data_IF_858642257887
#
_entry.id   IF_858642257887
#
_cell.length_a   1.000
_cell.length_b   1.000
_cell.length_c   1.000
_cell.angle_alpha   90.00
_cell.angle_beta   90.00
_cell.angle_gamma   90.00
#
_symmetry.space_group_name_H-M   'P 1'
#
loop_
_entity.id
_entity.type
_entity.pdbx_description
1 polymer ?
#
# COMPACT_ATOMS: atom_id res chain seq x y z
N UNK A 1 -32.18 -48.99 -15.63
CA UNK A 1 -32.64 -47.72 -14.88
C UNK A 1 -31.94 -47.20 -13.90
N UNK A 2 -31.35 -47.93 -13.20
CA UNK A 2 -30.37 -47.61 -11.94
C UNK A 2 -28.58 -47.40 -12.40
N UNK A 3 -28.27 -48.12 -13.19
CA UNK A 3 -27.02 -48.31 -14.13
C UNK A 3 -26.86 -47.08 -15.15
N UNK A 4 -27.72 -46.52 -15.61
CA UNK A 4 -28.10 -45.23 -16.49
C UNK A 4 -27.96 -43.90 -16.21
N UNK A 5 -28.75 -43.94 -14.69
CA UNK A 5 -28.85 -42.77 -13.57
C UNK A 5 -27.83 -42.70 -13.12
N UNK A 6 -26.95 -43.69 -12.43
CA UNK A 6 -25.24 -43.60 -12.35
C UNK A 6 -24.53 -42.73 -13.01
N UNK A 7 -24.12 -43.29 -13.95
CA UNK A 7 -23.69 -42.68 -15.37
C UNK A 7 -24.00 -40.92 -15.50
N UNK A 8 -25.38 -41.10 -15.58
CA UNK A 8 -25.12 -39.63 -15.58
C UNK A 8 -24.74 -38.49 -15.07
N UNK A 9 -24.66 -39.46 -13.38
CA UNK A 9 -24.22 -38.43 -12.23
C UNK A 9 -22.69 -37.97 -12.47
N UNK A 10 -22.07 -39.43 -12.47
CA UNK A 10 -20.57 -39.17 -12.58
C UNK A 10 -19.93 -38.35 -13.90
N UNK A 11 -20.95 -38.36 -14.78
CA UNK A 11 -20.73 -37.22 -16.17
C UNK A 11 -20.51 -35.58 -15.64
N UNK A 12 -22.09 -35.61 -15.11
CA UNK A 12 -22.27 -33.99 -14.29
C UNK A 12 -21.02 -33.66 -13.41
N UNK A 13 -20.63 -34.63 -12.82
CA UNK A 13 -19.27 -34.04 -11.61
C UNK A 13 -18.11 -33.31 -12.29
N UNK A 14 -18.02 -34.57 -12.97
CA UNK A 14 -16.34 -34.54 -13.92
C UNK A 14 -16.50 -32.77 -15.06
N UNK A 15 -17.69 -32.70 -15.53
CA UNK A 15 -18.26 -31.17 -16.06
C UNK A 15 -18.41 -30.55 -15.23
N UNK A 16 -18.80 -30.18 -13.98
CA UNK A 16 -18.23 -28.83 -13.00
C UNK A 16 -16.58 -28.89 -12.73
N UNK A 17 -15.78 -29.70 -12.75
CA UNK A 17 -14.43 -29.34 -12.84
C UNK A 17 -13.53 -28.70 -13.67
N UNK A 18 -14.39 -28.07 -14.60
CA UNK A 18 -13.33 -27.69 -16.12
C UNK A 18 -14.10 -26.73 -16.18
N UNK A 19 -15.22 -26.16 -15.51
CA UNK A 19 -15.46 -24.83 -15.37
C UNK A 19 -15.47 -24.23 -14.78
N UNK A 20 -13.78 -23.03 -15.19
CA UNK A 20 -13.48 -22.00 -14.95
C UNK A 20 -11.84 -21.96 -15.44
N UNK A 21 -11.63 -22.07 -16.69
CA UNK A 21 -10.19 -21.54 -17.62
C UNK A 21 -10.86 -21.11 -18.96
N UNK A 22 -11.57 -20.33 -19.14
CA UNK A 22 -11.21 -19.40 -20.58
C UNK A 22 -10.28 -18.37 -20.62
N UNK A 23 -9.25 -19.46 -21.77
CA UNK A 23 -8.37 -18.32 -22.26
C UNK A 23 -7.21 -18.62 -21.91
N UNK A 24 -6.32 -19.49 -21.32
CA UNK A 24 -5.01 -20.27 -20.62
C UNK A 24 -5.21 -21.52 -20.89
N UNK A 25 -4.10 -22.33 -21.55
CA UNK A 25 -3.67 -23.36 -21.73
C UNK A 25 -3.11 -23.72 -20.60
N UNK A 26 -2.02 -23.52 -19.63
CA UNK A 26 -1.89 -23.38 -18.09
C UNK A 26 -1.53 -22.56 -17.55
N UNK A 27 -1.15 -22.41 -16.32
CA UNK A 27 -0.35 -21.38 -15.26
C UNK A 27 -0.07 -22.43 -14.30
N UNK A 28 1.15 -21.86 -14.14
CA UNK A 28 1.99 -22.26 -13.24
C UNK A 28 2.38 -21.51 -12.14
N UNK A 29 2.95 -21.43 -10.91
CA UNK A 29 3.22 -20.86 -9.97
C UNK A 29 4.54 -20.86 -8.91
N UNK A 30 5.46 -20.06 -8.85
CA UNK A 30 6.24 -19.75 -7.85
C UNK A 30 6.96 -21.53 -8.21
N UNK A 31 7.14 -22.28 -7.51
CA UNK A 31 8.30 -23.41 -7.44
C UNK A 31 7.99 -24.89 -8.29
N UNK A 32 6.64 -24.30 -9.20
CA UNK A 32 5.92 -25.04 -10.30
C UNK A 32 6.17 -24.56 -11.45
N UNK A 33 6.75 -23.80 -11.47
CA UNK A 33 7.28 -22.81 -12.78
C UNK A 33 8.81 -23.24 -13.12
N UNK A 34 8.96 -23.89 -14.65
CA UNK A 34 10.41 -24.29 -14.50
C UNK A 34 11.48 -23.62 -13.95
N UNK A 35 12.29 -24.63 -13.45
CA UNK A 35 13.74 -23.64 -12.46
C UNK A 35 14.41 -22.96 -13.91
N UNK A 36 14.44 -23.54 -15.00
CA UNK A 36 15.53 -22.64 -15.95
C UNK A 36 15.01 -21.32 -16.69
N UNK A 37 13.88 -21.43 -16.17
CA UNK A 37 12.60 -20.26 -17.18
C UNK A 37 13.02 -19.07 -15.93
N UNK A 38 12.96 -19.63 -14.67
CA UNK A 38 12.38 -18.92 -13.28
C UNK A 38 14.03 -18.07 -13.37
N UNK A 39 15.23 -19.05 -13.41
CA UNK A 39 16.28 -18.14 -13.81
C UNK A 39 16.82 -16.72 -14.38
N UNK A 40 16.17 -17.73 -16.05
CA UNK A 40 16.34 -16.47 -17.34
C UNK A 40 15.24 -15.79 -16.70
N UNK A 41 14.17 -15.48 -15.57
CA UNK A 41 12.90 -14.28 -15.20
C UNK A 41 14.19 -13.76 -14.45
N UNK A 42 14.91 -14.50 -13.10
CA UNK A 42 15.37 -13.40 -12.63
C UNK A 42 16.42 -12.83 -12.93
N UNK A 43 17.47 -13.14 -13.81
CA UNK A 43 17.91 -12.32 -15.02
C UNK A 43 17.46 -10.79 -15.23
N UNK A 44 16.37 -11.06 -15.82
CA UNK A 44 15.79 -9.77 -16.20
C UNK A 44 15.20 -8.96 -15.72
N UNK A 45 14.32 -9.47 -13.86
CA UNK A 45 14.21 -8.46 -13.02
C UNK A 45 15.74 -7.81 -12.21
N UNK A 46 16.31 -8.96 -12.00
CA UNK A 46 18.01 -7.97 -12.08
C UNK A 46 18.31 -7.00 -12.93
N UNK A 47 18.37 -7.32 -14.15
CA UNK A 47 18.48 -5.91 -14.90
C UNK A 47 17.75 -4.59 -14.76
N UNK A 48 16.31 -4.83 -14.37
CA UNK A 48 15.51 -4.51 -14.52
C UNK A 48 15.73 -3.48 -12.88
N UNK A 49 15.91 -3.99 -11.71
CA UNK A 49 15.93 -3.62 -10.49
C UNK A 49 17.24 -2.83 -10.46
N UNK A 50 18.30 -3.10 -11.29
CA UNK A 50 19.63 -2.60 -11.57
C UNK A 50 19.47 -0.95 -12.36
N UNK A 51 19.27 -1.14 -13.38
CA UNK A 51 18.90 0.10 -14.00
C UNK A 51 17.95 1.20 -13.45
N UNK A 52 16.64 0.45 -12.55
CA UNK A 52 15.96 1.66 -11.80
C UNK A 52 17.01 2.10 -10.48
N UNK A 53 17.55 1.43 -10.35
CA UNK A 53 18.40 1.75 -8.76
C UNK A 53 19.91 2.73 -9.16
N UNK A 54 20.13 2.89 -10.87
CA UNK A 54 21.15 3.60 -11.33
C UNK A 54 20.51 4.76 -12.11
N UNK A 55 19.31 4.86 -11.39
CA UNK A 55 18.26 5.62 -12.34
C UNK A 55 18.64 5.54 -14.17
N UNK A 56 18.72 4.94 -14.33
CA UNK A 56 19.15 4.50 -16.06
C UNK A 56 17.96 4.02 -16.70
N UNK A 57 17.34 5.33 -17.55
CA UNK A 57 15.30 5.26 -17.80
C UNK A 57 15.78 4.04 -19.25
N UNK A 58 17.17 4.56 -19.96
CA UNK A 58 17.42 3.93 -21.08
C UNK A 58 17.65 1.97 -20.83
N UNK A 59 18.13 1.93 -19.86
CA UNK A 59 18.41 0.66 -19.54
C UNK A 59 17.06 0.18 -19.06
N UNK A 60 16.04 0.59 -18.40
CA UNK A 60 14.59 0.46 -18.23
C UNK A 60 14.15 -0.16 -20.04
N UNK A 61 14.15 1.22 -20.85
CA UNK A 61 13.54 0.86 -22.10
C UNK A 61 13.69 0.25 -22.62
N UNK A 62 15.11 -0.71 -22.59
CA UNK A 62 15.93 -2.05 -23.42
C UNK A 62 14.86 -3.01 -23.24
N UNK A 63 14.54 -3.13 -21.79
CA UNK A 63 13.95 -4.66 -21.40
C UNK A 63 12.44 -3.99 -21.98
N UNK A 64 11.64 -3.35 -22.16
CA UNK A 64 10.69 -2.49 -22.67
C UNK A 64 10.16 -3.12 -24.03
N UNK A 65 8.90 -3.76 -24.34
CA UNK A 65 8.04 -3.75 -25.37
C UNK A 65 7.96 -2.78 -25.85
N UNK A 66 7.49 -2.85 -27.15
CA UNK A 66 7.19 -1.36 -28.22
C UNK A 66 5.72 -1.46 -27.83
N UNK A 67 4.91 -2.16 -27.22
CA UNK A 67 3.90 -1.51 -26.81
C UNK A 67 3.29 -0.58 -25.06
N UNK A 68 4.73 -1.23 -24.74
CA UNK A 68 5.05 -0.76 -23.47
C UNK A 68 5.25 0.64 -23.82
N UNK A 69 6.24 0.75 -24.60
CA UNK A 69 7.39 2.12 -24.87
C UNK A 69 6.33 2.91 -25.53
N UNK A 70 5.26 2.87 -26.51
CA UNK A 70 4.33 3.41 -27.27
C UNK A 70 3.23 4.39 -25.86
N UNK A 71 2.62 3.85 -24.91
CA UNK A 71 1.86 3.71 -23.81
C UNK A 71 2.69 4.61 -22.82
N UNK A 72 3.99 4.65 -22.56
CA UNK A 72 4.52 5.18 -21.73
C UNK A 72 5.69 6.47 -21.91
N UNK A 73 5.49 7.11 -23.32
CA UNK A 73 6.08 8.31 -23.64
C UNK A 73 7.14 8.61 -22.78
N UNK A 74 6.64 9.20 -21.61
CA UNK A 74 7.52 9.55 -20.78
C UNK A 74 7.17 9.52 -19.27
N UNK A 75 6.20 8.24 -19.39
CA UNK A 75 5.62 7.43 -17.83
C UNK A 75 7.40 6.75 -17.52
N UNK A 76 8.21 6.15 -18.00
CA UNK A 76 9.15 4.98 -17.61
C UNK A 76 9.96 6.00 -16.95
N UNK A 77 10.61 7.54 -17.67
CA UNK A 77 11.47 8.24 -17.05
C UNK A 77 11.52 8.80 -15.73
N UNK A 78 9.95 9.32 -15.57
CA UNK A 78 8.94 9.48 -13.88
C UNK A 78 9.65 8.45 -13.06
N UNK A 79 9.14 7.13 -13.76
CA UNK A 79 9.07 6.04 -12.42
C UNK A 79 10.64 5.82 -12.50
N UNK A 80 11.62 6.15 -13.16
CA UNK A 80 12.72 5.78 -12.42
C UNK A 80 13.07 6.64 -12.03
N UNK A 81 13.01 8.35 -11.90
CA UNK A 81 13.57 9.46 -11.36
C UNK A 81 12.92 9.28 -10.32
N UNK A 82 11.91 8.80 -9.83
CA UNK A 82 10.70 8.70 -8.60
C UNK A 82 11.42 7.99 -7.63
N UNK A 83 11.87 6.45 -8.21
CA UNK A 83 12.24 5.46 -7.12
C UNK A 83 13.95 5.04 -7.34
N UNK A 84 14.75 5.81 -8.07
CA UNK A 84 16.43 5.48 -8.15
C UNK A 84 16.76 6.09 -6.45
N UNK A 85 16.17 6.88 -6.31
CA UNK A 85 17.07 7.34 -4.54
C UNK A 85 16.65 6.20 -3.39
N UNK A 86 15.31 5.35 -3.61
CA UNK A 86 15.17 4.82 -2.73
C UNK A 86 15.58 3.15 -3.01
N UNK A 87 15.55 3.16 -4.35
CA UNK A 87 15.94 1.81 -4.72
C UNK A 87 17.36 1.30 -4.75
N UNK A 88 17.87 -0.24 -4.19
CA UNK A 88 18.94 -0.66 -4.32
C UNK A 88 19.31 -1.63 -4.86
N UNK A 89 20.51 -1.39 -5.04
CA UNK A 89 21.24 -2.46 -6.24
C UNK A 89 20.63 -3.39 -5.31
N UNK A 90 20.50 -4.93 -6.63
CA UNK A 90 20.40 -6.34 -5.74
C UNK A 90 19.26 -6.80 -4.01
N UNK A 91 18.60 -5.47 -4.19
CA UNK A 91 17.79 -5.51 -2.54
C UNK A 91 16.64 -5.56 -3.00
N UNK A 92 15.95 -7.05 -3.83
CA UNK A 92 14.67 -7.12 -3.88
C UNK A 92 14.32 -8.65 -3.43
N UNK A 93 13.30 -8.69 -3.20
CA UNK A 93 12.76 -10.17 -2.50
C UNK A 93 11.41 -10.86 -3.83
N UNK A 94 11.61 -11.88 -3.91
CA UNK A 94 10.23 -12.05 -4.89
C UNK A 94 8.83 -12.68 -4.27
N UNK A 95 8.02 -11.83 -4.04
CA UNK A 95 7.02 -12.54 -3.45
C UNK A 95 6.07 -13.48 -3.83
N UNK A 96 5.68 -13.59 -5.42
CA UNK A 96 5.17 -14.49 -6.24
C UNK A 96 5.67 -14.15 -7.37
N UNK A 97 5.61 -15.47 -8.24
CA UNK A 97 6.30 -15.37 -9.72
C UNK A 97 4.93 -16.57 -10.73
N UNK A 98 4.33 -15.68 -11.61
CA UNK A 98 3.36 -16.83 -12.35
C UNK A 98 3.85 -16.63 -13.53
N UNK A 99 3.77 -17.95 -14.40
CA UNK A 99 3.84 -18.35 -15.64
C UNK A 99 2.75 -18.71 -16.48
N UNK A 100 2.31 -18.28 -17.27
CA UNK A 100 1.17 -18.51 -18.35
C UNK A 100 1.07 -18.78 -19.83
N UNK A 101 0.87 -19.81 -20.06
CA UNK A 101 0.56 -20.15 -21.40
C UNK A 101 -0.83 -19.82 -21.47
N UNK A 102 -1.34 -19.09 -22.86
CA UNK A 102 -2.38 -18.69 -23.58
C UNK A 102 -2.93 -19.51 -25.09
N UNK A 103 -4.05 -19.73 -25.14
CA UNK A 103 -4.50 -20.29 -26.29
C UNK A 103 -4.36 -19.14 -27.70
N UNK A 104 -4.32 -17.93 -27.43
CA UNK A 104 -4.05 -16.78 -28.37
C UNK A 104 -3.75 -15.66 -27.30
N UNK A 105 -2.84 -14.87 -28.15
CA UNK A 105 -2.52 -13.24 -27.32
C UNK A 105 -4.13 -12.71 -27.56
N UNK A 106 -3.99 -11.36 -26.51
CA UNK A 106 -4.74 -10.24 -26.13
C UNK A 106 -6.16 -10.96 -25.50
N UNK A 107 -6.05 -11.87 -24.87
CA UNK A 107 -6.44 -12.69 -23.68
C UNK A 107 -6.33 -11.89 -22.19
N UNK A 108 -7.78 -11.63 -21.88
CA UNK A 108 -7.62 -11.35 -20.50
C UNK A 108 -7.31 -11.94 -19.39
N UNK A 109 -6.33 -12.05 -18.63
CA UNK A 109 -5.51 -12.87 -17.46
C UNK A 109 -5.89 -12.50 -16.22
N UNK A 110 -5.93 -13.20 -15.08
CA UNK A 110 -6.52 -12.84 -14.04
C UNK A 110 -5.40 -14.00 -12.88
N UNK A 111 -4.52 -13.71 -12.26
CA UNK A 111 -3.86 -14.39 -11.51
C UNK A 111 -4.37 -14.17 -10.12
N UNK A 112 -4.59 -15.08 -9.25
CA UNK A 112 -5.29 -15.37 -7.84
C UNK A 112 -3.76 -15.86 -6.77
N UNK A 113 -4.01 -15.31 -5.97
CA UNK A 113 -3.05 -15.67 -4.68
C UNK A 113 -3.87 -17.06 -4.24
N UNK A 114 -2.95 -17.85 -3.34
CA UNK A 114 -3.71 -18.50 -2.77
C UNK A 114 -4.58 -18.57 -1.81
N UNK A 115 -5.57 -19.35 -1.82
CA UNK A 115 -6.87 -18.61 -1.04
C UNK A 115 -6.70 -18.65 0.68
N UNK A 116 -6.06 -18.94 1.77
CA UNK A 116 -5.59 -18.58 3.02
C UNK A 116 -4.64 -17.84 3.61
N UNK A 117 -4.18 -16.43 2.66
CA UNK A 117 -3.49 -15.90 3.90
C UNK A 117 -4.34 -13.93 3.72
N UNK A 118 -3.79 -13.57 4.57
CA UNK A 118 -4.47 -12.14 5.15
C UNK A 118 -3.92 -11.14 3.96
N UNK A 119 -2.86 -11.28 2.73
CA UNK A 119 -2.61 -10.51 2.51
C UNK A 119 -3.03 -11.43 0.40
N UNK A 120 -3.96 -11.53 0.22
CA UNK A 120 -4.73 -12.22 -0.53
C UNK A 120 -5.26 -11.23 -1.58
N UNK A 121 -4.64 -11.21 -2.86
CA UNK A 121 -4.50 -10.37 -4.20
C UNK A 121 -4.86 -11.26 -5.81
N UNK A 122 -5.41 -10.37 -6.18
CA UNK A 122 -5.67 -10.76 -7.62
C UNK A 122 -4.60 -9.75 -8.66
N UNK A 123 -3.88 -10.41 -9.33
CA UNK A 123 -3.42 -9.65 -10.50
C UNK A 123 -3.89 -10.06 -11.90
N UNK A 124 -4.72 -8.95 -12.68
CA UNK A 124 -5.81 -8.48 -13.89
C UNK A 124 -4.94 -7.97 -14.90
N UNK A 125 -4.81 -8.41 -15.88
CA UNK A 125 -4.32 -8.20 -17.19
C UNK A 125 -4.54 -8.54 -18.44
N UNK A 126 -4.43 -7.67 -19.86
CA UNK A 126 -4.48 -8.03 -20.80
C UNK A 126 -2.80 -8.65 -21.05
N UNK A 127 -3.09 -10.40 -21.45
CA UNK A 127 -1.77 -10.90 -22.22
C UNK A 127 -1.67 -10.61 -23.35
N UNK A 128 -0.77 -9.75 -23.54
CA UNK A 128 -0.26 -9.71 -25.24
C UNK A 128 0.26 -10.54 -26.25
N UNK A 129 0.77 -11.19 -25.24
CA UNK A 129 1.73 -13.00 -25.76
C UNK A 129 1.17 -14.27 -25.31
N UNK A 130 1.30 -15.39 -26.39
CA UNK A 130 0.72 -16.51 -25.67
C UNK A 130 1.85 -16.86 -24.24
N UNK A 131 2.87 -16.41 -24.14
CA UNK A 131 3.56 -16.74 -23.40
C UNK A 131 3.92 -15.54 -22.20
N UNK A 132 3.14 -15.29 -21.24
CA UNK A 132 3.33 -14.49 -20.35
C UNK A 132 4.44 -14.91 -19.07
N UNK A 133 5.10 -14.21 -18.60
CA UNK A 133 5.32 -13.88 -16.92
C UNK A 133 5.32 -12.96 -16.15
N UNK A 134 4.83 -13.34 -14.71
CA UNK A 134 4.32 -12.09 -13.52
C UNK A 134 5.49 -12.09 -12.65
N UNK A 135 6.08 -11.31 -12.36
CA UNK A 135 7.32 -11.28 -11.21
C UNK A 135 6.42 -10.02 -10.15
N UNK A 136 5.64 -10.55 -8.81
CA UNK A 136 6.00 -9.71 -8.15
C UNK A 136 6.76 -9.18 -7.12
N UNK A 137 7.27 -8.20 -6.81
CA UNK A 137 8.53 -7.97 -6.39
C UNK A 137 8.42 -7.12 -5.35
N UNK A 138 9.23 -7.48 -3.92
CA UNK A 138 9.73 -6.26 -2.79
C UNK A 138 10.53 -5.75 -3.09
N UNK A 139 10.74 -4.41 -3.13
CA UNK A 139 11.77 -3.97 -2.80
C UNK A 139 11.86 -3.09 -1.65
N UNK A 140 13.35 -2.96 -0.56
CA UNK A 140 12.97 -2.45 0.59
C UNK A 140 13.49 -1.13 0.71
N UNK A 141 12.64 0.05 0.88
CA UNK A 141 13.08 1.02 1.07
C UNK A 141 13.42 1.72 2.59
N UNK A 142 13.94 2.41 2.77
CA UNK A 142 14.23 3.14 4.35
C UNK A 142 13.18 3.02 5.19
N UNK A 143 11.78 3.67 4.98
CA UNK A 143 11.25 3.81 5.38
C UNK A 143 9.95 3.27 5.10
N UNK A 144 9.25 2.50 4.00
CA UNK A 144 8.59 1.70 3.75
C UNK A 144 8.87 0.46 2.54
N UNK A 145 8.00 -0.27 2.03
CA UNK A 145 8.78 -1.14 1.36
C UNK A 145 7.70 -0.49 0.03
N UNK A 146 8.52 -0.97 -1.37
CA UNK A 146 7.31 -0.90 -2.64
C UNK A 146 7.40 -2.21 -3.30
N UNK A 147 6.49 -2.32 -3.81
CA UNK A 147 5.93 -3.37 -4.76
C UNK A 147 6.37 -3.15 -6.20
N UNK A 148 7.17 -4.08 -6.79
CA UNK A 148 7.14 -3.90 -8.11
C UNK A 148 6.55 -5.00 -9.36
N UNK A 149 5.52 -4.32 -9.74
CA UNK A 149 4.76 -5.68 -10.92
C UNK A 149 5.39 -5.26 -12.58
N UNK A 150 6.07 -6.63 -12.28
CA UNK A 150 6.99 -6.63 -14.15
C UNK A 150 5.92 -7.62 -14.80
N UNK A 151 5.59 -7.07 -15.63
CA UNK A 151 4.42 -8.39 -16.14
C UNK A 151 5.47 -8.08 -17.77
N UNK A 152 6.10 -9.72 -18.58
CA UNK A 152 6.73 -9.93 -19.32
C UNK A 152 5.59 -10.76 -20.43
N UNK A 153 6.08 -10.38 -21.72
CA UNK A 153 5.82 -11.16 -22.17
C UNK A 153 7.15 -11.68 -23.54
N UNK A 154 6.56 -13.14 -24.23
CA UNK A 154 7.63 -13.96 -24.70
C UNK A 154 7.47 -13.22 -26.32
N UNK A 155 8.40 -12.75 -26.83
CA UNK A 155 8.76 -12.14 -28.43
C UNK A 155 9.54 -13.29 -28.90
N UNK A 156 9.76 -12.90 -30.16
CA UNK A 156 10.58 -13.38 -31.30
C UNK A 156 12.19 -13.39 -30.63
N UNK A 157 12.34 -12.42 -30.35
CA UNK A 157 13.92 -11.68 -29.82
C UNK A 157 13.84 -12.05 -28.52
N UNK A 158 13.12 -12.40 -28.00
CA UNK A 158 13.14 -13.42 -26.29
C UNK A 158 12.02 -12.09 -25.48
N UNK A 159 12.18 -12.18 -23.78
CA UNK A 159 11.39 -11.81 -23.06
C UNK A 159 11.46 -10.19 -22.99
N UNK A 160 10.19 -9.95 -23.08
CA UNK A 160 9.72 -8.15 -22.86
C UNK A 160 8.85 -7.45 -21.99
N UNK A 161 9.13 -6.66 -21.19
CA UNK A 161 8.47 -6.34 -20.50
C UNK A 161 7.52 -5.48 -20.88
N UNK A 162 5.92 -6.04 -21.10
CA UNK A 162 4.78 -4.84 -21.07
C UNK A 162 3.81 -4.47 -20.30
N UNK A 163 4.01 -4.66 -19.02
CA UNK A 163 3.67 -3.92 -17.70
C UNK A 163 4.75 -3.53 -16.54
N UNK A 164 4.75 -2.81 -16.03
CA UNK A 164 6.10 -1.94 -15.09
C UNK A 164 4.40 -1.21 -14.21
N UNK A 165 4.60 -1.52 -13.08
CA UNK A 165 4.02 -0.46 -11.91
C UNK A 165 4.68 -0.37 -10.46
N UNK A 166 4.97 0.59 -10.29
CA UNK A 166 5.48 0.87 -8.49
C UNK A 166 4.54 1.37 -7.73
N UNK A 167 4.27 0.68 -6.57
CA UNK A 167 3.77 1.66 -5.44
C UNK A 167 4.21 1.02 -4.18
N UNK A 168 3.56 1.89 -3.08
CA UNK A 168 4.32 1.68 -1.72
C UNK A 168 3.46 0.63 -1.64
N UNK A 169 4.06 -0.77 -0.61
CA UNK A 169 3.54 -2.05 -0.54
C UNK A 169 3.11 -2.44 0.68
N UNK A 170 4.36 -1.92 1.93
CA UNK A 170 4.19 -1.72 3.29
C UNK A 170 4.81 -0.33 4.42
N UNK A 171 4.69 -0.19 4.88
CA UNK A 171 4.96 0.90 5.89
C UNK A 171 5.12 0.30 7.06
N UNK A 172 6.44 0.31 7.93
CA UNK A 172 6.95 -0.28 8.84
C UNK A 172 6.67 -2.03 8.83
N UNK A 173 6.76 -2.31 7.40
CA UNK A 173 6.56 -3.71 7.50
C UNK A 173 5.07 -4.37 7.37
N UNK A 174 4.23 -3.59 7.72
CA UNK A 174 2.66 -4.23 7.71
C UNK A 174 1.99 -3.51 6.17
N UNK A 175 1.44 -4.43 5.49
CA UNK A 175 0.42 -4.45 4.44
C UNK A 175 -0.52 -3.30 4.84
N UNK A 176 -1.42 -3.03 3.61
CA UNK A 176 -3.02 -2.24 3.94
C UNK A 176 -3.88 -3.40 4.50
N UNK A 177 -3.90 -4.80 4.17
CA UNK A 177 -5.32 -5.33 4.66
C UNK A 177 -4.28 -5.81 6.53
N UNK A 178 -3.51 -5.39 6.69
CA UNK A 178 -2.65 -5.69 8.24
C UNK A 178 -3.06 -4.41 9.32
N UNK A 179 -2.82 -3.10 8.33
CA UNK A 179 -3.50 -2.15 8.80
C UNK A 179 -4.97 -2.06 9.13
N UNK A 180 -5.36 -2.55 8.40
CA UNK A 180 -7.28 -2.93 7.84
C UNK A 180 -7.59 -3.40 9.30
N UNK A 181 -6.80 -4.86 9.53
CA UNK A 181 -6.96 -5.45 10.43
C UNK A 181 -6.81 -4.79 12.28
N UNK A 182 -5.79 -3.92 11.80
CA UNK A 182 -5.63 -3.32 13.36
C UNK A 182 -6.39 -1.88 13.46
N UNK A 183 -6.57 -1.26 12.32
CA UNK A 183 -7.90 -0.40 12.55
C UNK A 183 -9.34 -0.94 13.24
N UNK A 184 -9.56 -1.99 12.09
CA UNK A 184 -10.97 -2.75 12.74
C UNK A 184 -10.67 -3.17 14.48
N UNK A 185 -9.83 -3.27 14.53
CA UNK A 185 -9.38 -3.70 16.46
C UNK A 185 -9.65 -2.25 17.32
N UNK A 186 -8.89 -1.45 16.88
CA UNK A 186 -9.40 -0.09 17.58
C UNK A 186 -10.77 0.52 17.42
N UNK A 187 -11.24 0.46 16.53
CA UNK A 187 -12.87 0.70 16.44
C UNK A 187 -13.49 -0.27 17.13
N UNK A 188 -13.16 -1.66 17.25
CA UNK A 188 -13.94 -2.30 18.23
C UNK A 188 -13.90 -1.71 19.81
N UNK A 189 -12.55 -1.54 20.05
CA UNK A 189 -12.59 -0.72 21.37
C UNK A 189 -12.90 0.70 21.56
N UNK A 190 -13.54 1.37 20.53
CA UNK A 190 -14.08 2.60 20.54
C UNK A 190 -13.28 3.68 20.15
N UNK A 191 -12.06 3.53 20.15
CA UNK A 191 -10.65 4.31 20.17
C UNK A 191 -10.52 4.51 18.91
N UNK A 192 -11.43 5.71 17.68
CA UNK A 192 -11.49 6.14 16.49
C UNK A 192 -10.67 6.86 15.76
N UNK A 193 -9.82 7.36 16.69
CA UNK A 193 -8.36 8.30 16.41
C UNK A 193 -7.63 7.38 15.75
N UNK A 194 -7.41 6.44 16.68
CA UNK A 194 -6.44 5.23 16.75
C UNK A 194 -6.82 4.29 15.49
N UNK A 195 -7.82 4.43 14.96
CA UNK A 195 -9.04 3.08 13.76
C UNK A 195 -8.87 4.10 12.80
N UNK A 196 -8.69 5.60 13.06
CA UNK A 196 -8.72 6.50 11.73
C UNK A 196 -6.98 6.10 11.07
N UNK A 197 -6.67 6.68 12.16
CA UNK A 197 -4.66 6.42 11.49
C UNK A 197 -4.42 5.31 11.13
N UNK A 198 -5.04 4.42 11.34
CA UNK A 198 -4.09 2.91 10.74
C UNK A 198 -5.13 2.66 9.61
N UNK A 199 -6.39 2.55 9.68
CA UNK A 199 -6.94 3.19 7.93
C UNK A 199 -6.54 3.82 7.04
N UNK A 200 -6.52 4.91 7.62
CA UNK A 200 -5.47 6.34 6.32
C UNK A 200 -4.34 5.66 5.72
N UNK A 201 -3.42 5.08 6.43
CA UNK A 201 -2.40 3.98 5.99
C UNK A 201 -2.65 2.73 4.90
N UNK A 202 -3.72 2.83 5.37
CA UNK A 202 -4.27 0.99 4.78
C UNK A 202 -4.81 1.49 3.43
N UNK A 203 -5.36 2.62 3.38
CA UNK A 203 -6.13 3.34 1.78
C UNK A 203 -4.65 4.09 1.50
N UNK A 204 -3.82 4.77 1.62
CA UNK A 204 -2.62 4.93 1.00
C UNK A 204 -1.87 4.14 0.17
N UNK A 205 -1.95 2.70 1.25
CA UNK A 205 -1.27 1.74 0.19
C UNK A 205 -1.97 0.68 -0.16
N UNK A 206 -3.23 0.87 -0.13
CA UNK A 206 -4.16 -0.27 -1.03
C UNK A 206 -3.71 -0.73 -1.94
N UNK A 207 -3.50 -0.16 -3.17
CA UNK A 207 -2.97 -0.41 -4.83
C UNK A 207 -1.85 -0.01 -5.31
N UNK A 208 -1.10 -1.23 -4.47
CA UNK A 208 0.74 -1.17 -4.47
C UNK A 208 0.89 -1.50 -5.87
N UNK A 209 0.28 -2.08 -6.87
CA UNK A 209 0.26 -2.33 -8.59
C UNK A 209 0.03 -2.13 -9.79
N UNK A 210 -1.08 -0.57 -8.53
CA UNK A 210 -1.94 0.42 -9.23
C UNK A 210 -2.88 -0.68 -9.98
N UNK A 211 -3.72 -0.17 -10.99
CA UNK A 211 -5.05 -1.09 -11.77
C UNK A 211 -5.08 -2.44 -12.02
N UNK A 212 -3.57 -2.81 -11.93
CA UNK A 212 -3.55 -4.62 -12.63
C UNK A 212 -2.79 -5.04 -10.93
N UNK A 213 -2.88 -4.76 -9.89
CA UNK A 213 -2.89 -5.51 -8.48
C UNK A 213 -4.25 -4.76 -7.65
N UNK A 214 -5.35 -6.08 -7.27
CA UNK A 214 -6.45 -5.86 -6.29
C UNK A 214 -6.19 -6.48 -5.05
N UNK A 215 -5.86 -6.03 -3.69
CA UNK A 215 -6.37 -6.96 -2.18
C UNK A 215 -7.67 -7.30 -2.84
N UNK A 216 -7.94 -8.60 -1.83
CA UNK A 216 -9.41 -9.33 -2.00
C UNK A 216 -10.48 -8.31 -1.67
N UNK A 217 -9.89 -8.05 -0.19
CA UNK A 217 -10.49 -7.10 0.60
C UNK A 217 -10.39 -5.74 0.65
N UNK A 218 -10.25 -5.08 -0.77
CA UNK A 218 -10.09 -3.86 -0.87
C UNK A 218 -11.08 -3.27 -0.89
N UNK A 219 -11.92 -3.67 -1.40
CA UNK A 219 -13.54 -2.67 -1.64
C UNK A 219 -14.00 -2.66 0.19
N UNK A 220 -13.69 -3.52 0.88
CA UNK A 220 -14.06 -3.73 2.37
C UNK A 220 -13.52 -2.60 2.99
N UNK A 221 -11.99 -2.56 2.44
CA UNK A 221 -11.05 -1.34 3.36
C UNK A 221 -11.87 -0.52 3.01
N UNK A 222 -11.93 0.05 1.85
CA UNK A 222 -12.10 1.39 1.09
C UNK A 222 -14.02 1.76 2.15
N UNK A 223 -14.80 0.79 2.34
CA UNK A 223 -15.87 1.11 2.49
C UNK A 223 -15.59 1.21 4.07
N UNK A 224 -14.71 0.42 4.95
CA UNK A 224 -14.39 0.54 6.24
C UNK A 224 -14.07 2.40 6.55
N UNK A 225 -13.07 2.33 5.51
CA UNK A 225 -12.49 3.94 5.86
C UNK A 225 -13.47 5.25 5.38
N UNK A 226 -14.44 4.97 4.91
CA UNK A 226 -15.52 5.83 4.40
C UNK A 226 -16.34 6.01 5.42
N UNK A 227 -17.14 4.94 6.24
CA UNK A 227 -17.55 4.74 6.96
C UNK A 227 -16.66 5.35 8.44
N UNK A 228 -15.28 4.92 9.00
CA UNK A 228 -14.95 5.55 10.19
C UNK A 228 -14.90 6.92 9.89
N UNK A 229 -14.21 7.35 8.98
CA UNK A 229 -14.36 9.18 8.56
C UNK A 229 -15.41 9.88 8.77
N UNK A 230 -16.45 9.23 8.33
CA UNK A 230 -17.77 9.97 9.05
C UNK A 230 -18.11 9.66 9.33
N UNK A 231 -17.65 8.41 10.77
CA UNK A 231 -18.16 8.44 12.52
C UNK A 231 -17.21 9.38 12.86
N UNK A 232 -15.55 9.49 12.90
CA UNK A 232 -15.00 10.75 13.44
C UNK A 232 -15.37 11.67 13.31
N UNK A 233 -15.39 12.09 12.04
CA UNK A 233 -16.18 13.76 11.59
C UNK A 233 -17.52 13.86 12.37
N UNK A 234 -18.19 12.87 12.52
CA UNK A 234 -19.52 13.17 13.66
C UNK A 234 -19.68 13.85 14.91
N UNK A 235 -18.12 12.57 15.59
CA UNK A 235 -17.83 12.83 16.89
C UNK A 235 -17.29 14.20 17.32
N UNK A 236 -15.92 14.12 16.22
CA UNK A 236 -14.90 15.41 16.19
C UNK A 236 -15.40 16.35 15.71
N UNK A 237 -15.64 17.63 16.30
CA UNK A 237 -16.17 18.35 15.09
C UNK A 237 -15.15 19.25 14.76
N UNK A 238 -14.15 18.79 13.64
CA UNK A 238 -12.83 19.93 13.40
C UNK A 238 -12.99 21.14 13.38
N UNK A 239 -12.72 22.20 12.99
CA UNK A 239 -12.06 22.91 14.53
C UNK A 239 -12.23 22.57 15.76
N UNK A 240 -11.81 22.38 16.89
CA UNK A 240 -12.46 22.01 18.17
C UNK A 240 -11.69 22.73 19.01
N UNK A 241 -12.35 23.59 19.63
CA UNK A 241 -11.45 24.77 20.43
C UNK A 241 -11.43 23.70 21.96
N UNK A 242 -10.06 23.32 22.31
CA UNK A 242 -10.25 22.84 23.75
C UNK A 242 -10.19 23.84 25.24
N UNK A 243 -11.70 24.29 25.41
CA UNK A 243 -12.00 24.98 26.35
C UNK A 243 -11.40 24.85 27.77
N UNK A 244 -11.29 23.50 28.19
CA UNK A 244 -10.54 23.28 29.89
C UNK A 244 -9.19 23.96 29.93
N UNK A 245 -8.53 24.52 28.83
CA UNK A 245 -7.36 25.17 28.76
C UNK A 245 -7.25 26.79 28.88
N UNK A 246 -6.73 27.64 29.07
CA UNK A 246 -6.45 28.85 29.70
C UNK A 246 -6.52 29.56 28.05
N UNK A 247 -5.48 29.16 27.48
CA UNK A 247 -5.32 29.39 26.02
C UNK A 247 -6.15 29.27 25.20
N UNK A 248 -7.53 28.22 25.26
CA UNK A 248 -8.35 27.34 24.51
C UNK A 248 -7.23 26.98 22.86
N UNK A 249 -6.77 26.44 22.96
CA UNK A 249 -6.03 26.19 21.56
C UNK A 249 -7.07 25.23 20.54
N UNK A 250 -7.25 25.17 19.60
CA UNK A 250 -8.56 24.63 18.61
C UNK A 250 -7.72 23.98 17.36
N UNK A 251 -7.76 22.67 17.66
CA UNK A 251 -7.39 21.07 17.48
C UNK A 251 -7.95 21.39 15.59
N UNK A 252 -7.23 20.86 14.74
CA UNK A 252 -8.12 21.26 13.50
C UNK A 252 -7.33 19.98 12.50
N UNK A 253 -6.59 19.40 12.66
CA UNK A 253 -6.43 17.84 12.37
C UNK A 253 -5.61 16.84 13.20
N UNK A 254 -6.36 15.51 13.12
CA UNK A 254 -5.43 14.20 13.39
C UNK A 254 -4.97 13.77 12.46
N UNK A 255 -3.55 12.89 12.12
CA UNK A 255 -3.33 12.68 11.08
C UNK A 255 -2.27 11.14 11.64
N UNK A 256 -1.85 10.12 11.06
CA UNK A 256 -0.70 9.39 11.41
C UNK A 256 0.56 9.66 11.22
N UNK A 257 1.14 9.35 12.45
CA UNK A 257 2.98 9.96 12.08
C UNK A 257 3.52 8.54 12.18
N UNK A 258 4.44 8.12 11.61
CA UNK A 258 5.41 7.02 11.43
C UNK A 258 6.80 8.17 11.55
N UNK A 259 7.15 7.17 12.80
CA UNK A 259 8.81 6.59 13.30
C UNK A 259 9.29 5.33 12.74
N UNK A 260 10.56 5.39 12.18
CA UNK A 260 11.35 4.61 11.27
C UNK A 260 12.73 4.33 12.06
N UNK A 261 12.42 4.60 13.28
CA UNK A 261 13.81 4.34 14.01
C UNK A 261 14.05 3.29 14.83
N UNK A 262 14.38 2.06 14.63
CA UNK A 262 14.31 1.15 14.92
C UNK A 262 13.92 0.52 16.60
N UNK A 263 14.36 1.35 17.26
CA UNK A 263 14.34 1.12 18.85
C UNK A 263 12.33 2.23 19.03
N UNK A 264 12.07 2.75 18.17
CA UNK A 264 11.05 3.89 18.66
C UNK A 264 9.94 3.59 17.66
N UNK A 265 10.05 2.17 16.31
CA UNK A 265 9.14 2.29 15.42
C UNK A 265 7.68 2.05 15.42
N UNK A 266 7.04 2.98 14.80
CA UNK A 266 5.67 2.57 15.27
C UNK A 266 4.80 3.54 14.22
N UNK A 267 3.26 3.81 14.60
CA UNK A 267 2.54 5.03 14.15
C UNK A 267 2.12 5.39 15.02
N UNK A 268 2.05 6.49 15.16
CA UNK A 268 1.26 7.39 16.46
C UNK A 268 0.52 9.02 15.75
N UNK A 269 -0.12 9.24 16.48
CA UNK A 269 -1.38 10.52 16.09
C UNK A 269 -0.32 11.43 16.05
N UNK A 270 -0.16 12.42 15.01
CA UNK A 270 -0.28 13.78 15.36
C UNK A 270 -1.37 14.58 14.95
N UNK A 271 -1.38 15.71 16.26
CA UNK A 271 -2.34 16.74 16.65
C UNK A 271 -1.85 17.92 16.09
N UNK A 272 -2.53 18.34 14.77
CA UNK A 272 -2.08 19.96 14.80
C UNK A 272 -3.41 20.96 14.67
N UNK A 273 -2.62 21.77 16.04
CA UNK A 273 -3.39 22.85 16.59
C UNK A 273 -3.25 23.90 16.62
N UNK A 274 -4.00 25.27 16.79
CA UNK A 274 -4.30 26.20 16.19
C UNK A 274 -3.71 27.17 17.75
N UNK A 275 -2.82 27.56 18.11
CA UNK A 275 -2.15 28.49 19.28
C UNK A 275 -1.95 30.22 19.20
N UNK A 276 -2.72 30.39 20.33
CA UNK A 276 -2.63 32.03 20.55
C UNK A 276 -1.52 32.44 21.24
N UNK A 277 -0.64 31.64 21.30
CA UNK A 277 0.92 32.02 22.04
C UNK A 277 1.94 32.59 19.95
N UNK A 278 2.83 33.19 20.31
CA UNK A 278 3.62 33.57 19.32
C UNK A 278 4.49 31.90 19.34
N UNK A 279 4.78 31.69 18.19
CA UNK A 279 5.47 30.43 17.49
C UNK A 279 7.40 30.74 18.22
N UNK A 280 7.38 31.76 18.31
CA UNK A 280 8.65 32.29 18.99
C UNK A 280 9.08 32.25 20.50
N UNK A 281 7.80 32.42 20.94
CA UNK A 281 7.42 31.78 22.68
C UNK A 281 7.55 30.25 22.82
N UNK A 282 8.45 29.64 22.85
CA UNK A 282 8.39 27.90 22.61
C UNK A 282 8.57 27.73 24.38
N UNK A 283 8.60 28.73 25.31
CA UNK A 283 8.46 28.26 26.65
C UNK A 283 7.30 28.20 27.15
N UNK A 284 6.24 29.62 26.81
CA UNK A 284 4.14 29.60 26.55
C UNK A 284 3.91 27.93 25.77
N UNK A 285 4.84 27.95 24.91
CA UNK A 285 3.80 27.14 24.01
C UNK A 285 4.10 25.93 24.38
N UNK A 286 5.14 25.37 25.15
CA UNK A 286 5.94 23.75 25.71
C UNK A 286 4.22 23.65 27.30
N UNK A 287 4.92 24.64 27.99
CA UNK A 287 3.68 25.12 29.14
C UNK A 287 2.15 24.44 28.41
N UNK A 288 1.62 25.26 27.33
CA UNK A 288 0.37 25.19 26.90
C UNK A 288 0.13 23.46 26.36
N UNK A 289 1.14 23.05 25.79
CA UNK A 289 1.52 21.73 25.52
C UNK A 289 1.47 20.57 26.05
N UNK A 290 1.94 20.90 27.17
CA UNK A 290 1.75 19.89 28.55
C UNK A 290 0.79 20.23 29.07
N UNK A 291 0.02 21.44 28.79
CA UNK A 291 -1.39 21.26 29.62
C UNK A 291 -2.52 20.46 29.00
N UNK A 292 -2.17 20.91 27.34
CA UNK A 292 -3.06 19.78 26.02
C UNK A 292 -2.69 18.09 26.49
N UNK A 293 -1.49 17.77 26.36
CA UNK A 293 -1.55 16.48 26.70
C UNK A 293 -1.94 15.94 28.02
N UNK A 294 -2.35 16.61 29.17
CA UNK A 294 -3.32 15.78 30.56
C UNK A 294 -4.65 15.71 30.00
N UNK A 295 -4.99 16.72 29.12
CA UNK A 295 -6.40 16.45 28.36
C UNK A 295 -6.69 16.04 27.65
N UNK A 296 -5.76 15.70 26.40
CA UNK A 296 -6.07 15.00 25.17
C UNK A 296 -6.83 13.41 25.38
N UNK A 297 -6.78 12.69 26.35
CA UNK A 297 -7.43 11.38 26.06
C UNK A 297 -8.99 11.33 26.85
N UNK A 298 -8.95 12.68 27.18
CA UNK A 298 -10.65 13.12 27.37
C UNK A 298 -11.54 13.60 25.92
N UNK A 299 -10.97 14.14 25.13
CA UNK A 299 -11.15 14.53 24.14
C UNK A 299 -11.10 13.42 22.70
N UNK A 300 -9.79 12.80 22.65
CA UNK A 300 -10.15 11.78 21.70
C UNK A 300 -9.92 10.78 22.86
N UNK A 301 -10.49 9.77 22.82
CA UNK A 301 -10.62 8.55 23.75
C UNK A 301 -9.79 7.18 23.09
N UNK A 302 -8.65 6.97 24.14
CA UNK A 302 -7.94 6.24 24.28
C UNK A 302 -6.65 6.42 23.59
N UNK A 303 -6.36 7.64 23.10
CA UNK A 303 -5.48 8.14 21.96
C UNK A 303 -3.89 8.56 23.08
N UNK A 304 -4.10 8.55 24.56
CA UNK A 304 -3.35 8.65 25.79
C UNK A 304 -2.96 7.31 26.10
N UNK A 305 -3.48 6.66 25.87
CA UNK A 305 -3.35 4.60 26.78
C UNK A 305 -2.62 4.00 25.62
N UNK A 306 -3.11 4.43 24.16
CA UNK A 306 -2.86 3.05 23.28
C UNK A 306 -1.54 3.69 22.39
N UNK A 307 -1.22 4.61 22.67
CA UNK A 307 -0.05 5.43 21.81
C UNK A 307 1.34 5.27 22.97
N UNK A 308 2.55 4.76 22.38
CA UNK A 308 4.04 5.41 23.45
C UNK A 308 4.26 6.58 23.31
N UNK A 309 3.81 7.77 21.86
CA UNK A 309 3.67 8.85 21.78
C UNK A 309 3.14 9.31 20.90
N UNK A 310 2.75 10.69 21.39
CA UNK A 310 1.93 11.92 21.00
C UNK A 310 2.48 12.55 20.38
N UNK A 311 2.95 12.74 18.68
CA UNK A 311 2.99 14.03 17.94
C UNK A 311 1.88 15.41 18.27
N UNK A 312 3.05 16.68 18.50
CA UNK A 312 1.46 17.94 17.86
C UNK A 312 2.57 18.87 17.59
N UNK A 313 1.94 19.43 16.43
CA UNK A 313 2.60 20.53 15.61
C UNK A 313 1.64 21.79 16.31
N UNK A 314 1.77 23.34 16.81
CA UNK A 314 1.47 24.19 17.10
C UNK A 314 1.91 25.53 15.85
N UNK A 315 0.38 25.99 15.80
CA UNK A 315 0.27 27.03 14.75
C UNK A 315 -0.39 28.36 15.05
N UNK A 316 0.21 29.35 14.57
CA UNK A 316 -0.49 30.93 14.95
C UNK A 316 -1.79 31.10 13.99
N UNK A 317 -2.02 30.10 12.71
CA UNK A 317 -3.29 30.13 12.20
C UNK A 317 -3.26 28.56 11.27
N UNK A 318 -4.69 28.24 11.00
CA UNK A 318 -5.11 27.13 10.30
C UNK A 318 -4.57 27.51 8.84
N UNK A 319 -3.45 26.83 8.23
CA UNK A 319 -3.04 26.78 7.13
C UNK A 319 -4.73 26.76 6.13
N UNK A 320 -4.42 27.18 4.99
CA UNK A 320 -5.39 27.68 4.08
C UNK A 320 -4.18 27.71 2.75
N UNK A 321 -4.41 26.60 2.05
CA UNK A 321 -3.70 25.91 0.80
C UNK A 321 -2.31 25.43 0.92
N UNK A 322 -1.66 25.73 -0.17
CA UNK A 322 -0.61 24.49 -0.22
C UNK A 322 0.92 25.26 0.35
N UNK A 323 0.71 26.64 1.03
CA UNK A 323 1.82 27.16 1.35
C UNK A 323 2.39 25.87 2.64
N UNK A 324 3.55 25.75 3.20
CA UNK A 324 3.78 25.56 4.31
C UNK A 324 3.92 26.31 5.79
N UNK A 325 2.76 26.87 6.06
CA UNK A 325 3.05 27.50 7.50
C UNK A 325 3.62 27.43 8.38
N UNK A 326 4.36 28.28 9.12
CA UNK A 326 5.48 28.39 9.96
C UNK A 326 5.03 27.09 11.01
N UNK A 327 5.09 27.18 12.23
CA UNK A 327 5.18 25.80 12.90
C UNK A 327 6.16 25.11 14.00
N UNK A 328 5.59 25.22 15.24
CA UNK A 328 6.63 24.81 16.18
C UNK A 328 6.33 22.95 16.62
N UNK A 329 7.10 22.08 16.75
CA UNK A 329 6.56 20.85 16.91
C UNK A 329 7.14 20.07 18.30
N UNK A 330 6.11 19.04 18.90
CA UNK A 330 6.28 18.54 20.14
C UNK A 330 6.24 17.06 19.81
N UNK A 331 6.63 15.96 20.73
CA UNK A 331 6.80 15.00 20.98
C UNK A 331 6.47 14.44 22.64
N UNK A 332 5.77 14.15 22.92
CA UNK A 332 5.48 13.59 24.24
C UNK A 332 5.16 12.26 24.25
N UNK A 333 6.12 11.64 25.51
CA UNK A 333 6.03 10.10 25.96
C UNK A 333 4.71 10.01 26.64
N UNK A 334 4.00 8.93 26.10
CA UNK A 334 3.55 8.37 27.18
C UNK A 334 3.63 7.62 28.27
N UNK A 335 3.24 8.09 29.91
CA UNK A 335 3.77 7.33 30.66
C UNK A 335 3.04 5.97 31.19
#
# INVERSE_FOLDING_TARGET
>A
MKKTLTFILVLSVVSCLFSCRFGAWGSWKNDRIDPDLREEMATLNKKLIKAMAENNAAGVKQLASPALLQKSEAGLDSVVAQYHTAVKNDNYEIIDEYYTRNVAANNKNTLVTSDKAENNYTVDYLALNAEMYVSVLKVKLPTFSALVLAVYGRYDNGWKLNILNLGNYEVLGKTAPEYYSEAFTHYQQKDIIDAIDMISIASEIAQPGGKFFKYKEEDVMKNFYNKILKEANNQYKLPLAVKQLKTAPQLFSVSPQFINDPAKAGVFPLIKYKSNIKLTDTVALKAENQELQKVIGSVFKGIDKNNKHIFYFAFNEIPTGSALAKRYGFVQDIK
#
